data_IF_333890769030
#
_entry.id   IF_333890769030
#
_cell.length_a   1.000
_cell.length_b   1.000
_cell.length_c   1.000
_cell.angle_alpha   90.00
_cell.angle_beta   90.00
_cell.angle_gamma   90.00
#
_symmetry.space_group_name_H-M   'P 1'
#
loop_
_entity.id
_entity.type
_entity.pdbx_description
1 polymer ?
#
# COMPACT_ATOMS: atom_id res chain seq x y z
N UNK A 1 -21.45 0.00 27.38
CA UNK A 1 -22.58 0.68 26.91
C UNK A 1 -22.06 0.75 25.50
N UNK A 2 -21.71 0.37 24.66
CA UNK A 2 -21.34 0.48 23.38
C UNK A 2 -21.97 1.36 22.37
N UNK A 3 -23.00 0.91 22.76
CA UNK A 3 -24.63 2.23 21.88
C UNK A 3 -24.01 3.29 22.04
N UNK A 4 -23.91 3.97 23.77
CA UNK A 4 -23.14 5.49 23.64
C UNK A 4 -21.62 5.97 23.26
N UNK A 5 -21.15 5.20 22.93
CA UNK A 5 -19.74 5.72 21.92
C UNK A 5 -20.22 5.77 20.64
N UNK A 6 -20.88 5.01 20.00
CA UNK A 6 -21.67 5.39 18.72
C UNK A 6 -22.12 6.43 18.65
N UNK A 7 -23.29 6.95 19.08
CA UNK A 7 -23.92 7.74 19.29
C UNK A 7 -23.24 9.13 19.42
N UNK A 8 -22.18 9.65 19.92
CA UNK A 8 -21.13 10.63 19.95
C UNK A 8 -20.62 10.35 19.25
N UNK A 9 -20.16 9.69 18.53
CA UNK A 9 -19.55 9.53 17.05
C UNK A 9 -20.57 9.98 15.77
N UNK A 10 -21.73 10.02 16.00
CA UNK A 10 -22.54 10.42 14.67
C UNK A 10 -22.69 11.85 15.62
N UNK A 11 -22.75 12.03 16.10
CA UNK A 11 -23.22 13.23 16.85
C UNK A 11 -22.18 14.63 16.59
N UNK A 12 -21.28 14.05 16.16
CA UNK A 12 -19.65 15.37 15.88
C UNK A 12 -20.50 15.80 14.63
N UNK A 13 -21.70 16.39 14.91
CA UNK A 13 -22.35 17.36 13.56
C UNK A 13 -21.22 18.31 12.69
N UNK A 14 -21.22 18.06 11.40
CA UNK A 14 -20.39 18.53 10.79
C UNK A 14 -19.17 19.00 10.81
N UNK A 15 -17.95 18.34 10.57
CA UNK A 15 -16.82 18.48 10.29
C UNK A 15 -17.05 19.28 8.44
N UNK A 16 -17.81 20.29 8.81
CA UNK A 16 -17.88 21.56 7.70
C UNK A 16 -16.23 21.74 7.11
N UNK A 17 -16.36 21.27 5.87
CA UNK A 17 -14.56 22.08 5.23
C UNK A 17 -14.36 22.94 6.15
N UNK A 18 -15.24 24.89 6.20
CA UNK A 18 -15.08 25.51 6.73
C UNK A 18 -14.47 25.42 8.38
N UNK A 19 -15.00 24.70 8.78
CA UNK A 19 -14.67 24.31 10.77
C UNK A 19 -13.14 23.73 10.49
N UNK A 20 -12.64 22.55 9.62
CA UNK A 20 -11.61 22.31 9.12
C UNK A 20 -10.22 23.32 8.93
N UNK A 21 -10.69 24.24 8.18
CA UNK A 21 -10.24 25.09 7.48
C UNK A 21 -9.80 26.48 8.50
N UNK A 22 -10.89 26.70 9.29
CA UNK A 22 -10.91 27.96 10.05
C UNK A 22 -10.06 26.83 11.79
N UNK A 23 -9.75 25.71 11.77
CA UNK A 23 -9.01 25.12 12.84
C UNK A 23 -7.26 25.07 12.36
N UNK A 24 -7.36 24.45 11.37
CA UNK A 24 -5.93 25.23 10.03
C UNK A 24 -5.26 26.39 10.77
N UNK A 25 -6.40 27.24 10.24
CA UNK A 25 -6.40 28.76 10.36
C UNK A 25 -5.31 29.33 11.80
N UNK A 26 -6.14 28.69 12.55
CA UNK A 26 -5.24 28.98 14.31
C UNK A 26 -4.42 28.33 14.51
N UNK A 27 -3.73 27.63 14.34
CA UNK A 27 -2.55 27.52 14.64
C UNK A 27 -1.78 27.97 13.51
N UNK A 28 -0.31 28.36 14.20
CA UNK A 28 0.75 29.29 13.51
C UNK A 28 1.30 27.98 13.14
N UNK A 29 2.00 27.21 13.62
CA UNK A 29 2.72 26.33 13.17
C UNK A 29 2.02 25.56 12.00
N UNK A 30 0.76 25.47 11.72
CA UNK A 30 -0.20 24.61 10.59
C UNK A 30 -0.41 25.59 9.53
N UNK A 31 -0.09 27.01 9.99
CA UNK A 31 -0.77 27.66 8.83
C UNK A 31 1.50 27.92 8.02
N UNK A 32 2.20 27.79 8.74
CA UNK A 32 3.38 27.74 7.93
C UNK A 32 3.93 26.38 7.13
N UNK A 33 3.38 25.54 7.65
CA UNK A 33 3.73 23.92 7.02
C UNK A 33 2.55 23.67 5.99
N UNK A 34 1.34 24.16 6.33
CA UNK A 34 0.41 24.17 4.60
C UNK A 34 0.93 24.84 3.88
N UNK A 35 1.37 26.61 3.94
CA UNK A 35 1.73 27.44 3.16
C UNK A 35 3.31 26.96 2.69
N UNK A 36 4.04 26.02 3.09
CA UNK A 36 5.64 25.61 2.98
C UNK A 36 4.99 24.93 1.40
N UNK A 37 3.98 24.19 2.10
CA UNK A 37 3.43 22.54 0.85
C UNK A 37 2.82 22.78 -0.02
N UNK A 38 1.72 23.84 0.03
CA UNK A 38 1.33 24.61 -0.97
C UNK A 38 1.79 25.20 -2.15
N UNK A 39 2.93 26.47 -1.44
CA UNK A 39 3.87 26.47 -2.27
C UNK A 39 5.04 25.43 -3.10
N UNK A 40 5.13 24.63 -2.51
CA UNK A 40 6.01 23.62 -2.70
C UNK A 40 5.30 22.60 -3.98
N UNK A 41 3.69 22.81 -3.61
CA UNK A 41 3.07 21.93 -4.50
C UNK A 41 2.21 22.76 -6.07
N UNK A 42 2.72 24.06 -5.90
CA UNK A 42 2.64 24.95 -7.30
C UNK A 42 3.74 25.25 -8.04
N UNK A 43 5.22 24.97 -7.14
CA UNK A 43 6.17 24.98 -7.99
C UNK A 43 6.99 23.35 -8.45
N UNK A 44 6.18 22.11 -8.35
CA UNK A 44 6.39 21.15 -8.37
C UNK A 44 5.64 20.74 -9.75
N UNK A 45 4.37 21.67 -10.03
CA UNK A 45 3.18 21.23 -11.00
C UNK A 45 3.66 22.80 -12.28
N UNK A 46 4.20 23.80 -12.02
CA UNK A 46 5.00 24.79 -12.94
C UNK A 46 6.51 23.79 -13.38
N UNK A 47 7.34 23.62 -12.59
CA UNK A 47 8.40 23.26 -12.81
C UNK A 47 8.85 21.95 -13.51
N UNK A 48 8.20 20.43 -12.57
CA UNK A 48 8.50 19.50 -12.92
C UNK A 48 7.23 18.77 -13.75
N UNK A 49 6.19 18.70 -13.41
CA UNK A 49 4.93 18.27 -14.32
C UNK A 49 4.04 18.44 -13.82
N UNK A 50 3.02 18.04 -14.58
CA UNK A 50 1.50 18.11 -13.87
C UNK A 50 0.97 16.96 -13.01
N UNK A 51 1.16 16.00 -13.76
CA UNK A 51 0.95 14.61 -12.82
C UNK A 51 1.69 14.58 -11.63
N UNK A 52 3.18 14.99 -11.47
CA UNK A 52 3.62 14.75 -10.33
C UNK A 52 3.32 16.06 -9.25
N UNK A 53 2.84 16.88 -9.83
CA UNK A 53 2.35 18.06 -9.17
C UNK A 53 0.70 18.22 -8.61
N UNK A 54 0.00 17.42 -8.93
CA UNK A 54 -1.06 16.28 -8.51
C UNK A 54 -0.74 15.29 -7.55
N UNK A 55 -0.12 14.51 -8.10
CA UNK A 55 0.62 13.37 -6.69
C UNK A 55 1.65 14.06 -5.29
N UNK A 56 1.75 15.06 -5.21
CA UNK A 56 2.07 15.75 -4.64
C UNK A 56 1.42 16.62 -3.55
N UNK A 57 0.40 17.25 -4.40
CA UNK A 57 -1.20 18.02 -3.50
C UNK A 57 -2.24 16.86 -3.00
N UNK A 58 -2.23 15.82 -3.57
CA UNK A 58 -2.92 14.73 -3.00
C UNK A 58 -1.95 13.94 -1.69
N UNK A 59 -0.80 13.57 -1.72
CA UNK A 59 -0.01 12.81 -0.87
C UNK A 59 0.17 14.49 0.59
N UNK A 60 0.18 15.37 0.21
CA UNK A 60 0.20 16.58 1.49
C UNK A 60 -0.82 16.48 1.99
N UNK A 61 -1.84 16.16 0.82
CA UNK A 61 -3.70 16.37 2.03
C UNK A 61 -3.82 15.28 2.72
N UNK A 62 -3.36 13.96 1.84
CA UNK A 62 -4.29 12.65 2.78
C UNK A 62 -3.43 12.79 4.11
N UNK A 63 -1.40 13.51 4.19
CA UNK A 63 -1.18 13.69 5.37
C UNK A 63 -1.49 14.62 6.42
N UNK A 64 -1.96 15.39 6.03
CA UNK A 64 -2.36 16.56 6.72
C UNK A 64 -3.66 15.93 6.84
N UNK A 65 -4.42 15.16 6.56
CA UNK A 65 -6.11 14.71 7.10
C UNK A 65 -5.51 13.84 8.42
N UNK A 66 -4.45 12.68 8.31
CA UNK A 66 -3.79 11.81 8.68
C UNK A 66 -3.59 12.47 9.98
N UNK A 67 -2.24 13.52 10.04
CA UNK A 67 -2.41 14.48 11.58
C UNK A 67 -3.42 15.06 12.00
N UNK A 68 -4.63 15.77 11.36
CA UNK A 68 -5.26 16.02 11.99
C UNK A 68 -6.42 14.79 12.73
N UNK A 69 -6.49 13.84 12.10
CA UNK A 69 -7.48 13.09 12.96
C UNK A 69 -6.69 12.42 13.90
N UNK A 70 -5.11 12.03 14.17
CA UNK A 70 -4.39 11.49 15.47
C UNK A 70 -4.24 13.03 16.16
N UNK A 71 -4.66 14.17 16.41
CA UNK A 71 -4.44 14.88 17.05
C UNK A 71 -5.89 14.82 17.64
N UNK A 72 -6.89 14.41 17.47
CA UNK A 72 -8.43 14.61 17.86
C UNK A 72 -8.53 13.16 18.48
N UNK A 73 -7.24 12.12 18.78
CA UNK A 73 -7.43 11.09 19.16
C UNK A 73 -7.21 11.55 20.77
N UNK A 74 -8.16 11.04 21.87
CA UNK A 74 -7.72 11.45 22.99
C UNK A 74 -7.13 10.33 24.02
N UNK A 75 -7.21 9.12 23.91
CA UNK A 75 -6.68 8.06 24.40
C UNK A 75 -5.18 7.53 23.64
N UNK A 76 -4.20 7.36 24.71
CA UNK A 76 -3.24 6.61 23.76
C UNK A 76 -3.59 5.16 23.23
N UNK A 77 -4.48 4.38 23.99
CA UNK A 77 -5.21 3.30 22.64
C UNK A 77 -5.86 3.31 21.55
N UNK A 78 -6.56 4.44 21.15
CA UNK A 78 -6.81 4.99 20.22
C UNK A 78 -5.21 5.62 19.11
N UNK A 79 -4.60 6.11 19.63
CA UNK A 79 -3.74 6.15 18.83
C UNK A 79 -2.86 5.26 18.64
N UNK A 80 -2.42 4.40 19.59
CA UNK A 80 -1.94 2.94 18.96
C UNK A 80 -2.54 2.35 17.54
N UNK A 81 -3.69 2.17 17.59
CA UNK A 81 -4.65 1.60 16.90
C UNK A 81 -4.91 2.68 16.04
N UNK A 82 -4.58 3.49 15.94
CA UNK A 82 -4.41 4.71 14.47
C UNK A 82 -3.74 4.19 13.93
N UNK A 83 -2.39 4.24 14.45
CA UNK A 83 -0.84 4.18 14.12
C UNK A 83 -0.79 2.84 13.71
N UNK A 84 -1.52 1.70 14.02
CA UNK A 84 -1.04 0.37 13.56
C UNK A 84 -2.44 -0.14 12.29
N UNK A 85 -3.24 1.09 12.35
CA UNK A 85 -4.32 1.16 10.85
C UNK A 85 -3.69 1.96 9.70
N UNK A 86 -2.19 2.64 9.56
CA UNK A 86 -1.57 3.90 9.50
C UNK A 86 -0.85 2.84 8.59
N UNK A 87 -0.15 1.86 9.39
CA UNK A 87 0.90 0.94 9.34
C UNK A 87 0.92 -0.12 8.43
N UNK A 88 -0.84 -0.70 8.47
CA UNK A 88 -1.31 -1.83 7.58
C UNK A 88 -1.70 -0.86 6.26
N UNK A 89 -2.12 0.11 6.45
CA UNK A 89 -2.59 0.88 4.86
C UNK A 89 -1.18 1.37 4.27
N UNK A 90 -0.14 1.40 4.64
CA UNK A 90 1.35 1.58 3.87
C UNK A 90 1.93 0.34 3.62
N UNK A 91 1.65 -0.86 4.30
CA UNK A 91 2.28 -2.09 3.87
C UNK A 91 1.40 -2.77 2.71
N UNK A 92 -0.49 -2.13 2.70
CA UNK A 92 -1.08 -2.26 1.67
C UNK A 92 -0.93 -2.01 0.17
N UNK A 93 -0.04 -0.78 0.39
CA UNK A 93 0.31 0.39 -0.93
C UNK A 93 1.32 -0.15 -1.37
N UNK A 94 2.14 -0.37 -0.59
CA UNK A 94 3.90 -1.22 -0.87
C UNK A 94 3.46 -2.16 -1.64
N UNK A 95 2.49 -3.26 -1.42
CA UNK A 95 2.13 -4.92 -1.54
C UNK A 95 1.75 -4.42 -3.16
N UNK A 96 0.57 -4.02 -3.26
CA UNK A 96 -0.22 -3.58 -4.88
C UNK A 96 0.75 -2.95 -5.46
N UNK A 97 1.47 -1.86 -5.37
CA UNK A 97 2.51 -1.03 -5.84
C UNK A 97 3.40 -2.13 -6.53
N UNK A 98 3.76 -3.55 -5.86
CA UNK A 98 4.83 -4.21 -6.05
C UNK A 98 4.03 -5.64 -7.05
N UNK A 99 2.66 -5.10 -6.94
CA UNK A 99 1.73 -6.61 -7.49
C UNK A 99 1.36 -6.44 -8.70
N UNK A 100 1.09 -4.85 -9.50
CA UNK A 100 0.84 -4.54 -10.35
C UNK A 100 1.76 -4.34 -11.79
N UNK A 101 3.64 -4.58 -10.82
CA UNK A 101 4.21 -4.53 -11.73
C UNK A 101 4.43 -5.94 -12.71
N UNK A 102 3.66 -7.01 -12.03
CA UNK A 102 3.72 -8.15 -12.33
C UNK A 102 3.01 -7.93 -14.30
N UNK A 103 2.01 -7.29 -14.04
CA UNK A 103 1.55 -6.92 -15.51
C UNK A 103 2.11 -6.04 -16.22
N UNK A 104 3.16 -5.34 -15.67
CA UNK A 104 3.67 -4.09 -16.27
C UNK A 104 5.67 -4.78 -16.69
N UNK A 105 6.16 -3.90 -15.68
CA UNK A 105 7.52 -4.43 -15.73
C UNK A 105 8.09 -5.36 -16.03
N UNK A 106 7.13 -6.38 -15.35
CA UNK A 106 7.69 -7.82 -15.42
C UNK A 106 7.42 -8.84 -16.85
N UNK A 107 6.11 -8.32 -17.25
CA UNK A 107 5.76 -8.83 -18.61
C UNK A 107 6.78 -8.30 -19.57
N UNK A 108 7.32 -7.45 -19.56
CA UNK A 108 8.26 -6.55 -20.45
C UNK A 108 9.57 -7.29 -19.76
N UNK A 109 10.28 -7.65 -18.75
CA UNK A 109 11.63 -8.19 -18.53
C UNK A 109 10.91 -9.47 -19.06
N UNK A 110 9.98 -10.10 -18.62
CA UNK A 110 10.29 -11.43 -19.74
C UNK A 110 9.87 -11.75 -20.97
N UNK A 111 9.35 -10.45 -21.87
CA UNK A 111 9.34 -10.73 -23.41
C UNK A 111 10.74 -10.19 -23.69
N UNK A 112 11.39 -9.15 -22.91
CA UNK A 112 12.95 -9.05 -23.58
C UNK A 112 14.15 -9.57 -23.58
N UNK A 113 13.89 -10.04 -22.04
CA UNK A 113 15.41 -10.42 -21.24
C UNK A 113 15.05 -11.83 -20.81
N UNK A 114 13.72 -12.69 -20.90
CA UNK A 114 14.05 -14.06 -21.10
C UNK A 114 13.73 -14.76 -22.03
N UNK A 115 14.60 -15.94 -22.23
CA UNK A 115 14.57 -16.89 -23.20
C UNK A 115 13.49 -17.68 -23.18
N UNK A 116 12.47 -17.63 -23.62
CA UNK A 116 11.29 -18.15 -23.66
C UNK A 116 11.19 -19.30 -24.69
N UNK A 117 12.49 -19.84 -25.41
CA UNK A 117 12.41 -20.93 -26.59
C UNK A 117 12.11 -22.43 -25.85
N UNK A 118 11.56 -23.20 -26.63
CA UNK A 118 11.06 -24.26 -26.16
C UNK A 118 11.39 -25.93 -27.31
N UNK A 119 12.16 -26.18 -26.55
CA UNK A 119 13.00 -27.61 -27.49
C UNK A 119 12.25 -28.15 -28.29
N UNK A 120 11.02 -28.06 -28.20
CA UNK A 120 9.54 -29.11 -29.01
C UNK A 120 8.83 -27.94 -29.14
N UNK A 121 7.82 -28.02 -30.14
CA UNK A 121 6.72 -27.06 -30.62
C UNK A 121 5.59 -27.58 -29.93
N UNK A 122 4.71 -26.59 -29.57
CA UNK A 122 3.50 -26.64 -28.34
C UNK A 122 2.34 -26.55 -29.82
N UNK A 123 1.75 -27.38 -29.59
CA UNK A 123 0.47 -27.21 -31.40
C UNK A 123 -0.54 -25.60 -31.13
N UNK A 124 -0.22 -24.95 -29.94
CA UNK A 124 -1.34 -23.85 -30.34
C UNK A 124 0.00 -22.71 -30.60
N UNK A 125 0.76 -22.69 -29.78
CA UNK A 125 2.08 -21.76 -29.44
C UNK A 125 3.72 -21.70 -30.03
N UNK A 126 3.60 -22.60 -30.98
CA UNK A 126 4.64 -23.04 -31.68
C UNK A 126 5.96 -23.44 -30.60
N UNK A 127 6.90 -22.62 -31.11
CA UNK A 127 8.60 -23.17 -30.11
C UNK A 127 8.86 -21.83 -28.87
N UNK A 128 7.58 -21.04 -28.88
CA UNK A 128 8.02 -19.56 -27.76
C UNK A 128 6.85 -19.41 -26.94
N UNK A 129 7.59 -19.68 -25.58
CA UNK A 129 6.44 -19.50 -24.50
C UNK A 129 5.67 -18.02 -24.56
N UNK A 130 4.35 -17.36 -24.53
CA UNK A 130 4.00 -16.42 -24.62
C UNK A 130 4.33 -15.89 -23.67
N UNK A 131 4.99 -14.42 -23.14
CA UNK A 131 5.56 -13.71 -22.02
C UNK A 131 4.28 -13.83 -20.88
N UNK A 132 3.22 -13.45 -21.52
CA UNK A 132 1.89 -13.10 -20.84
C UNK A 132 1.30 -14.67 -19.45
N UNK A 133 1.97 -15.52 -20.08
CA UNK A 133 1.75 -16.87 -19.34
C UNK A 133 2.57 -16.85 -18.14
N UNK A 134 3.77 -16.16 -17.65
CA UNK A 134 4.71 -16.22 -16.23
C UNK A 134 3.37 -15.09 -15.51
N UNK A 135 2.54 -14.17 -16.04
CA UNK A 135 1.51 -13.86 -15.31
C UNK A 135 0.56 -14.62 -14.35
N UNK A 136 -0.22 -16.17 -14.93
CA UNK A 136 -0.68 -16.86 -14.29
C UNK A 136 -0.13 -17.78 -13.57
N UNK A 137 1.19 -17.77 -13.50
CA UNK A 137 1.97 -18.53 -12.18
C UNK A 137 1.92 -17.62 -10.91
N UNK A 138 1.49 -16.39 -11.27
CA UNK A 138 1.28 -16.14 -9.71
C UNK A 138 -0.29 -16.51 -9.17
N UNK A 139 -1.08 -16.63 -9.56
CA UNK A 139 -2.42 -16.87 -10.04
C UNK A 139 -2.11 -18.74 -9.53
N UNK A 140 -1.73 -19.75 -10.07
CA UNK A 140 -1.16 -20.77 -9.65
C UNK A 140 -0.39 -21.25 -8.24
N UNK A 141 0.29 -20.16 -7.98
CA UNK A 141 1.22 -20.23 -6.72
C UNK A 141 0.58 -19.70 -5.54
N UNK A 142 -0.46 -18.64 -5.85
CA UNK A 142 -1.65 -18.44 -4.96
C UNK A 142 -2.30 -19.61 -4.15
N UNK A 143 -3.14 -19.95 -5.12
CA UNK A 143 -4.02 -21.77 -4.71
C UNK A 143 -2.75 -22.65 -4.20
N UNK A 144 -1.51 -22.56 -4.75
CA UNK A 144 -0.72 -23.85 -4.17
C UNK A 144 -0.35 -23.50 -2.62
N UNK A 145 0.61 -22.35 -2.73
CA UNK A 145 0.87 -21.89 -1.22
C UNK A 145 -0.29 -21.20 -0.36
N UNK A 146 -1.29 -20.89 -0.83
CA UNK A 146 -2.50 -20.12 0.23
C UNK A 146 -2.10 -21.31 0.85
N UNK A 147 -2.85 -22.80 0.48
CA UNK A 147 -3.17 -24.30 1.65
C UNK A 147 -2.07 -24.07 3.09
N UNK A 148 -0.71 -24.17 1.95
CA UNK A 148 0.41 -24.32 2.77
C UNK A 148 0.62 -22.90 4.31
N UNK A 149 0.20 -21.89 3.34
CA UNK A 149 0.92 -20.80 4.69
C UNK A 149 -0.61 -20.71 5.76
N UNK A 150 -1.82 -21.20 5.11
CA UNK A 150 -2.93 -20.82 5.98
C UNK A 150 -2.68 -21.99 6.91
N UNK A 151 -2.11 -23.54 6.71
CA UNK A 151 -1.96 -24.67 7.44
C UNK A 151 -0.77 -24.36 8.49
N UNK A 152 0.49 -23.27 8.05
CA UNK A 152 1.61 -23.02 8.74
C UNK A 152 1.17 -21.75 10.28
N UNK A 153 0.26 -21.11 9.66
CA UNK A 153 -0.38 -19.90 11.03
C UNK A 153 -1.76 -20.57 11.46
N UNK A 154 -2.29 -21.46 11.15
CA UNK A 154 -3.30 -22.12 12.16
C UNK A 154 -2.65 -22.98 13.15
N UNK A 155 -1.33 -23.67 13.05
CA UNK A 155 -0.32 -24.78 13.85
C UNK A 155 -0.02 -23.48 14.44
N UNK A 156 0.62 -22.53 14.37
CA UNK A 156 1.32 -21.58 15.27
C UNK A 156 0.32 -21.01 16.60
N UNK A 157 -0.91 -20.99 15.68
CA UNK A 157 -2.01 -19.95 16.46
C UNK A 157 -2.63 -21.19 17.51
N UNK A 158 -2.35 -22.73 17.13
CA UNK A 158 -2.93 -23.61 17.95
C UNK A 158 -1.79 -23.87 18.95
N UNK A 159 -0.41 -23.87 18.68
CA UNK A 159 0.47 -23.65 19.89
C UNK A 159 1.09 -22.06 21.02
N UNK A 160 -0.29 -21.28 20.62
CA UNK A 160 -0.43 -20.47 21.89
C UNK A 160 0.42 -18.96 20.87
N UNK A 161 1.42 -19.73 19.42
CA UNK A 161 2.43 -18.25 19.04
C UNK A 161 1.42 -17.76 17.99
N UNK A 162 0.39 -17.23 18.18
CA UNK A 162 -0.26 -16.54 16.88
C UNK A 162 0.53 -15.24 17.05
N UNK A 163 0.93 -14.76 15.83
CA UNK A 163 1.68 -13.03 14.77
C UNK A 163 0.48 -12.44 14.92
N UNK A 164 1.01 -11.52 14.70
CA UNK A 164 -0.21 -10.26 14.98
C UNK A 164 -0.26 -10.19 13.54
N UNK A 165 -1.79 -9.42 13.40
CA UNK A 165 -1.87 -9.08 11.58
C UNK A 165 -0.64 -8.68 10.54
N UNK A 166 -0.27 -7.52 11.27
CA UNK A 166 0.61 -6.53 11.03
C UNK A 166 2.29 -7.40 10.58
N UNK A 167 1.94 -8.00 11.41
CA UNK A 167 3.59 -9.28 11.66
C UNK A 167 3.69 -10.08 10.42
N UNK A 168 2.30 -10.61 9.98
CA UNK A 168 1.73 -11.41 8.73
C UNK A 168 2.21 -10.88 7.52
N UNK A 169 1.64 -9.43 7.27
CA UNK A 169 1.58 -8.82 6.41
C UNK A 169 3.04 -8.36 5.96
N UNK A 170 4.02 -7.89 6.79
CA UNK A 170 5.08 -7.01 7.00
C UNK A 170 5.96 -8.43 6.23
N UNK A 171 5.56 -9.75 7.04
CA UNK A 171 6.72 -10.67 6.33
C UNK A 171 6.50 -11.18 5.11
N UNK A 172 4.73 -11.00 4.61
CA UNK A 172 4.82 -11.27 3.03
C UNK A 172 5.29 -10.47 2.42
N UNK A 173 5.30 -8.94 2.45
CA UNK A 173 5.81 -7.83 2.02
C UNK A 173 7.42 -8.14 1.80
N UNK A 174 8.37 -8.67 3.21
CA UNK A 174 9.44 -8.94 3.06
C UNK A 174 9.75 -9.97 2.05
N UNK A 175 9.04 -11.04 1.82
CA UNK A 175 9.25 -11.92 0.86
C UNK A 175 9.38 -11.77 -0.57
N UNK A 176 8.09 -11.11 -0.78
CA UNK A 176 8.08 -10.00 -2.11
C UNK A 176 9.05 -9.54 -2.56
N UNK A 177 9.52 -8.62 -1.54
CA UNK A 177 11.02 -7.81 -1.88
C UNK A 177 12.37 -8.54 -1.99
N UNK A 178 12.39 -9.72 -1.18
CA UNK A 178 13.40 -10.46 -1.94
C UNK A 178 13.03 -11.22 -3.31
N UNK A 179 11.95 -11.40 -3.51
CA UNK A 179 11.53 -11.83 -4.93
C UNK A 179 11.92 -11.48 -5.84
N UNK A 180 11.90 -9.99 -5.57
CA UNK A 180 12.43 -8.52 -6.73
C UNK A 180 13.82 -8.77 -6.80
N UNK A 181 14.81 -8.95 -5.47
CA UNK A 181 16.03 -8.92 -5.27
C UNK A 181 16.86 -9.96 -5.92
N UNK A 182 15.92 -11.17 -6.07
CA UNK A 182 16.34 -12.32 -7.01
C UNK A 182 16.57 -11.96 -8.43
N UNK A 183 15.37 -11.58 -8.62
CA UNK A 183 15.09 -11.05 -10.56
C UNK A 183 16.01 -9.73 -10.43
N UNK A 184 16.58 -8.79 -9.89
CA UNK A 184 17.40 -8.22 -9.52
C UNK A 184 19.01 -8.54 -9.95
N UNK A 185 19.51 -9.45 -9.22
CA UNK A 185 20.61 -10.05 -9.39
C UNK A 185 21.03 -11.28 -10.63
N UNK A 186 19.76 -11.77 -11.41
CA UNK A 186 19.47 -12.06 -12.44
C UNK A 186 19.66 -12.03 -13.78
N UNK A 187 19.30 -10.18 -13.48
CA UNK A 187 19.10 -9.12 -15.05
C UNK A 187 20.28 -8.62 -15.39
#
# INVERSE_FOLDING_TARGET
NVGNLLSKAELSEGASLSNMFSELLKSPLQLVITSILMIGSIYVLIMVSVPFGLLYIFLTLVIALMLMVYKDLTTQVMKDRYVVMILSFLLVVVFWGAFEQAGGLMNIYAADKTDRTLSFSLPLIGNEVPATWFQSLNAMFIIIFGVVVANFWAKRKLKNKEASSIFKMATGVIIMGLGFLFMAIAA
#
